data_IF_178683161366
#
_entry.id   IF_178683161366
#
_cell.length_a   1.000
_cell.length_b   1.000
_cell.length_c   1.000
_cell.angle_alpha   90.00
_cell.angle_beta   90.00
_cell.angle_gamma   90.00
#
_symmetry.space_group_name_H-M   'P 1'
#
loop_
_entity.id
_entity.type
_entity.pdbx_description
1 polymer ?
#
# COMPACT_ATOMS: atom_id res chain seq x y z
N UNK A 1 6.69 9.84 -5.28
CA UNK A 1 7.17 9.94 -3.33
C UNK A 1 7.92 8.92 -3.27
N UNK A 2 8.49 7.87 -4.16
CA UNK A 2 9.48 6.98 -3.58
C UNK A 2 11.24 7.83 -3.49
N UNK A 3 11.49 9.17 -4.53
CA UNK A 3 11.83 9.52 -4.36
C UNK A 3 12.23 10.25 -3.35
N UNK A 4 11.38 10.95 -2.68
CA UNK A 4 10.97 11.91 -1.89
C UNK A 4 11.25 11.31 -0.26
N UNK A 5 11.28 9.98 -0.13
CA UNK A 5 10.68 9.49 1.17
C UNK A 5 12.74 8.85 1.33
N UNK A 6 12.92 8.99 0.12
CA UNK A 6 15.25 8.55 0.14
C UNK A 6 15.74 9.31 0.50
N UNK A 7 15.52 10.66 0.10
CA UNK A 7 15.99 11.76 0.06
C UNK A 7 15.84 12.53 1.91
N UNK A 8 14.56 12.66 2.17
CA UNK A 8 13.83 12.84 3.30
C UNK A 8 14.57 12.01 4.31
N UNK A 9 15.43 12.40 5.84
CA UNK A 9 15.66 11.98 7.11
C UNK A 9 14.81 10.84 7.33
N UNK A 10 15.34 10.08 8.41
CA UNK A 10 14.44 9.31 9.38
C UNK A 10 13.31 9.58 10.44
N UNK A 11 12.36 9.26 9.51
CA UNK A 11 10.89 9.59 10.45
C UNK A 11 9.96 10.87 9.92
N UNK A 12 10.71 11.01 8.51
CA UNK A 12 9.76 12.35 7.67
C UNK A 12 8.78 12.05 8.03
N UNK A 13 7.74 10.78 8.11
CA UNK A 13 6.45 10.40 7.15
C UNK A 13 6.00 8.90 8.70
N UNK A 14 5.44 9.36 9.29
CA UNK A 14 4.64 8.00 10.18
C UNK A 14 3.30 7.04 9.58
N UNK A 15 3.25 7.41 8.33
CA UNK A 15 2.06 6.44 7.44
C UNK A 15 2.50 7.10 5.88
N UNK A 16 3.01 6.56 5.14
CA UNK A 16 2.73 6.44 3.69
C UNK A 16 1.99 5.69 3.07
N UNK A 17 1.63 5.67 1.79
CA UNK A 17 0.05 5.14 1.07
C UNK A 17 1.23 4.64 -0.07
N UNK A 18 2.11 3.83 -0.52
CA UNK A 18 2.70 3.66 -1.78
C UNK A 18 1.83 2.20 -2.75
N UNK A 19 1.47 2.22 -3.60
CA UNK A 19 1.16 1.76 -4.72
C UNK A 19 1.79 0.17 -4.42
N UNK A 20 1.02 -0.90 -4.81
CA UNK A 20 2.04 -2.33 -4.37
C UNK A 20 3.03 -3.07 -4.87
N UNK A 21 3.51 -2.10 -6.18
CA UNK A 21 4.35 -2.63 -6.69
C UNK A 21 5.73 -1.80 -6.26
N UNK A 22 5.67 -0.74 -5.56
CA UNK A 22 6.91 -0.02 -4.49
C UNK A 22 6.65 -0.89 -3.24
N UNK A 23 5.87 -1.62 -2.43
CA UNK A 23 5.84 -2.28 -1.17
C UNK A 23 6.81 -3.19 -1.24
N UNK A 24 7.42 -4.08 -2.27
CA UNK A 24 8.36 -5.21 -2.13
C UNK A 24 9.96 -4.65 -2.40
N UNK A 25 10.13 -3.38 -2.96
CA UNK A 25 11.08 -2.60 -3.49
C UNK A 25 11.49 -2.07 -2.24
N UNK A 26 10.26 -0.84 -1.31
CA UNK A 26 10.60 -0.68 -0.05
C UNK A 26 11.12 -1.23 1.12
N UNK A 27 10.63 -2.31 1.20
CA UNK A 27 10.26 -3.42 2.18
C UNK A 27 12.02 -4.13 1.50
N UNK A 28 12.85 -4.29 0.66
CA UNK A 28 14.11 -4.73 0.28
C UNK A 28 15.00 -3.81 0.91
N UNK A 29 14.87 -2.53 0.99
CA UNK A 29 15.42 -1.42 0.94
C UNK A 29 15.50 -0.89 2.49
N UNK A 30 14.69 -2.05 3.55
CA UNK A 30 14.46 -1.30 4.82
C UNK A 30 13.73 -0.20 5.26
N UNK A 31 13.05 0.56 4.12
CA UNK A 31 11.91 1.57 4.54
C UNK A 31 11.04 0.94 5.13
N UNK A 32 10.72 0.38 5.37
CA UNK A 32 9.23 0.12 5.62
C UNK A 32 9.69 -0.98 6.99
N UNK A 33 9.18 -0.73 8.33
CA UNK A 33 8.67 -1.57 9.60
C UNK A 33 7.30 -2.71 9.54
N UNK A 34 7.71 -3.59 10.36
CA UNK A 34 6.86 -4.49 10.40
C UNK A 34 5.31 -3.70 11.17
N UNK A 35 4.14 -4.14 10.78
CA UNK A 35 2.76 -3.77 11.16
C UNK A 35 2.33 -4.64 12.41
N UNK A 36 1.89 -4.07 13.57
CA UNK A 36 1.93 -5.04 14.32
C UNK A 36 0.23 -5.63 14.39
N UNK A 37 0.19 -6.41 13.60
CA UNK A 37 -1.77 -6.71 13.14
C UNK A 37 -2.20 -6.87 14.52
N UNK A 38 -1.99 -6.79 16.16
CA UNK A 38 -2.36 -7.32 16.77
C UNK A 38 -2.94 -5.58 17.16
N UNK A 39 -2.73 -4.56 16.75
CA UNK A 39 -3.51 -3.21 17.13
C UNK A 39 -4.32 -2.88 16.05
N UNK A 40 -4.42 -3.84 14.94
CA UNK A 40 -5.45 -3.51 14.22
C UNK A 40 -6.76 -4.23 14.64
N UNK A 41 -7.71 -4.13 15.07
CA UNK A 41 -9.10 -4.06 15.65
C UNK A 41 -9.72 -4.37 14.24
N UNK A 42 -9.62 -3.78 13.40
CA UNK A 42 -10.48 -3.68 12.12
C UNK A 42 -9.59 -4.44 11.20
N UNK A 43 -8.72 -5.08 10.84
CA UNK A 43 -8.10 -6.17 9.73
C UNK A 43 -8.83 -7.11 9.77
N UNK A 44 -10.16 -7.57 10.32
CA UNK A 44 -10.81 -8.75 10.28
C UNK A 44 -11.99 -8.40 9.02
N UNK A 45 -12.11 -6.76 8.58
CA UNK A 45 -12.97 -6.48 7.79
C UNK A 45 -12.75 -6.47 6.35
N UNK A 46 -10.71 -6.70 6.05
CA UNK A 46 -10.32 -6.53 5.17
C UNK A 46 -10.78 -8.23 4.12
N UNK A 47 -11.13 -7.95 2.34
CA UNK A 47 -11.40 -8.70 1.91
C UNK A 47 -10.25 -9.67 1.84
N UNK A 48 -10.29 -11.43 2.09
CA UNK A 48 -9.34 -12.18 2.39
C UNK A 48 -8.71 -12.18 0.67
N UNK A 49 -9.41 -11.63 -0.42
CA UNK A 49 -9.11 -11.83 -1.25
C UNK A 49 -7.72 -10.84 -2.14
N UNK A 50 -7.78 -9.44 -1.39
CA UNK A 50 -6.56 -9.14 -1.09
C UNK A 50 -5.27 -8.90 -0.39
N UNK A 51 -5.52 -9.99 0.66
CA UNK A 51 -4.26 -10.00 1.24
C UNK A 51 -3.43 -11.13 0.45
N UNK A 52 -2.60 -11.30 1.76
CA UNK A 52 -1.55 -12.69 1.36
C UNK A 52 -0.60 -12.73 -0.47
N UNK A 53 -0.61 -11.38 -0.83
CA UNK A 53 -0.32 -10.91 -2.33
C UNK A 53 1.28 -11.61 -2.29
N UNK A 54 1.91 -12.01 -3.59
CA UNK A 54 3.02 -12.42 -3.68
C UNK A 54 4.35 -11.13 -3.26
N UNK A 55 3.80 -10.06 -2.93
CA UNK A 55 4.32 -8.53 -2.50
C UNK A 55 4.63 -8.33 -1.00
N UNK A 56 3.47 -9.38 -0.42
CA UNK A 56 3.72 -9.19 1.32
C UNK A 56 2.98 -10.34 1.51
N UNK A 57 3.42 -11.70 1.70
CA UNK A 57 2.70 -12.74 1.47
C UNK A 57 1.92 -13.09 3.39
N UNK A 58 2.30 -12.51 3.97
CA UNK A 58 1.44 -12.31 5.30
C UNK A 58 0.71 -10.68 5.78
N UNK A 59 1.17 -9.83 4.73
CA UNK A 59 0.32 -8.46 4.98
C UNK A 59 1.37 -7.80 6.10
N UNK A 60 2.23 -8.45 6.54
CA UNK A 60 3.60 -7.41 7.71
C UNK A 60 3.98 -6.13 7.16
N UNK A 61 3.98 -5.53 6.18
CA UNK A 61 4.64 -4.44 5.81
C UNK A 61 3.60 -3.39 4.96
N UNK A 62 2.28 -4.43 4.77
CA UNK A 62 0.95 -3.21 4.03
C UNK A 62 -0.14 -3.94 4.24
N UNK A 63 -1.35 -3.00 3.95
CA UNK A 63 -2.36 -3.38 4.49
C UNK A 63 -2.92 -2.36 3.35
N UNK A 64 -4.17 -3.30 2.40
CA UNK A 64 -4.58 -2.90 1.55
C UNK A 64 -6.20 -1.56 2.09
N UNK A 65 -5.77 -0.41 1.43
CA UNK A 65 -6.63 0.66 1.26
C UNK A 65 -7.59 1.16 0.52
N UNK A 66 -7.70 1.16 -0.84
CA UNK A 66 -8.22 1.50 -1.85
C UNK A 66 -7.56 0.63 -3.43
N UNK A 67 -8.10 0.27 -3.53
CA UNK A 67 -8.00 -0.29 -5.42
C UNK A 67 -9.13 0.17 -6.36
N UNK A 68 -8.56 0.42 -7.51
CA UNK A 68 -8.73 0.73 -8.78
C UNK A 68 -8.62 0.16 -9.72
N UNK A 69 -8.89 0.78 -11.20
CA UNK A 69 -8.95 0.20 -12.44
C UNK A 69 -8.51 1.28 -13.22
N UNK A 70 -7.47 1.06 -14.06
CA UNK A 70 -7.21 2.19 -15.18
C UNK A 70 -8.12 1.96 -16.19
N UNK A 71 -9.32 2.51 -16.78
CA UNK A 71 -10.13 2.51 -18.09
C UNK A 71 -10.56 3.44 -18.63
N UNK A 72 -10.80 3.37 -19.83
CA UNK A 72 -11.27 5.00 -20.74
C UNK A 72 -12.54 5.74 -20.17
N UNK A 73 -12.04 6.69 -19.65
CA UNK A 73 -13.81 7.53 -19.70
C UNK A 73 -14.25 7.74 -20.98
N UNK A 74 -15.32 7.25 -21.96
CA UNK A 74 -16.02 7.51 -22.49
C UNK A 74 -17.01 9.07 -22.55
N UNK A 75 -16.83 9.92 -22.84
CA UNK A 75 -17.67 11.21 -22.12
C UNK A 75 -19.03 11.13 -23.35
N UNK A 76 -19.87 10.79 -23.17
CA UNK A 76 -21.04 10.81 -24.07
C UNK A 76 -21.43 12.19 -23.93
N UNK A 77 -21.82 12.95 -25.01
CA UNK A 77 -22.29 14.51 -25.32
C UNK A 77 -24.00 13.75 -25.33
N UNK A 78 -24.29 14.84 -24.35
CA UNK A 78 -25.91 14.19 -24.37
C UNK A 78 -26.00 15.22 -25.75
N UNK A 79 -27.35 14.67 -26.03
CA UNK A 79 -28.02 15.50 -27.40
C UNK A 79 -29.66 15.92 -26.36
#
# INVERSE_FOLDING_TARGET
MYAKLKTYKDGAYDLVVPSTYFVDKMRKEGMLQKIDKSKLTNFSNLDPQMLNKPFDPNNDYSIPYIWGATGHRRQQRGD
#
